data_IF_387339787527
#
_entry.id   IF_387339787527
#
_cell.length_a   1.000
_cell.length_b   1.000
_cell.length_c   1.000
_cell.angle_alpha   90.00
_cell.angle_beta   90.00
_cell.angle_gamma   90.00
#
_symmetry.space_group_name_H-M   'P 1'
#
loop_
_entity.id
_entity.type
_entity.pdbx_description
1 polymer ?
#
# COMPACT_ATOMS: atom_id res chain seq x y z
N UNK A 1 -146.90 12.44 0.34
CA UNK A 1 -147.32 13.66 1.08
C UNK A 1 -146.99 14.49 0.15
N UNK A 2 -148.18 15.77 0.28
CA UNK A 2 -148.08 17.05 -0.37
C UNK A 2 -146.97 18.18 -0.36
N UNK A 3 -146.59 19.20 -1.14
CA UNK A 3 -145.89 20.38 -1.28
C UNK A 3 -145.63 21.24 -0.41
N UNK A 4 -145.17 22.61 -0.69
CA UNK A 4 -145.30 23.62 -1.25
C UNK A 4 -144.33 24.39 -1.93
N UNK A 5 -144.19 25.43 -2.79
CA UNK A 5 -143.56 26.02 -3.62
C UNK A 5 -143.45 27.67 -3.69
N UNK A 6 -142.18 28.33 -3.90
CA UNK A 6 -141.94 30.05 -3.80
C UNK A 6 -141.50 30.03 -5.19
N UNK A 7 -141.46 31.51 -6.00
CA UNK A 7 -141.35 31.99 -6.89
C UNK A 7 -141.21 33.83 -6.68
N UNK A 8 -139.86 34.17 -7.22
CA UNK A 8 -139.79 35.68 -7.11
C UNK A 8 -139.05 36.00 -7.91
N UNK A 9 -139.57 37.11 -9.16
CA UNK A 9 -138.66 37.83 -9.87
C UNK A 9 -138.08 39.28 -10.18
N UNK A 10 -137.18 39.82 -10.39
CA UNK A 10 -136.30 41.50 -10.24
C UNK A 10 -136.12 41.24 -11.59
N UNK A 11 -136.00 42.47 -11.91
CA UNK A 11 -135.11 43.32 -12.97
C UNK A 11 -135.58 44.43 -13.62
N UNK A 12 -134.88 45.76 -13.96
CA UNK A 12 -134.87 46.66 -14.50
C UNK A 12 -133.56 47.47 -15.31
N UNK A 13 -132.96 48.08 -16.08
CA UNK A 13 -132.41 48.81 -16.61
C UNK A 13 -131.14 49.82 -16.55
N UNK A 14 -130.03 49.14 -15.87
CA UNK A 14 -128.85 50.58 -15.38
C UNK A 14 -127.71 50.30 -16.49
N UNK A 15 -127.90 49.17 -17.13
CA UNK A 15 -126.14 48.84 -17.85
C UNK A 15 -125.45 49.36 -18.75
N UNK A 16 -126.15 50.25 -19.86
CA UNK A 16 -125.34 50.25 -20.93
C UNK A 16 -124.59 51.56 -20.98
N UNK A 17 -124.92 52.65 -20.23
CA UNK A 17 -123.89 53.85 -20.13
C UNK A 17 -122.66 53.85 -19.68
N UNK A 18 -122.77 53.02 -18.82
CA UNK A 18 -121.45 52.44 -17.48
C UNK A 18 -120.40 52.01 -19.14
N UNK A 19 -120.87 51.43 -20.27
CA UNK A 19 -119.48 50.72 -20.83
C UNK A 19 -118.90 51.79 -22.07
N UNK A 20 -119.96 53.05 -22.06
CA UNK A 20 -119.38 53.98 -23.33
C UNK A 20 -118.21 54.86 -22.85
N UNK A 21 -118.49 55.26 -21.33
CA UNK A 21 -117.78 55.98 -20.50
C UNK A 21 -116.51 54.84 -19.97
N UNK A 22 -116.74 53.74 -19.63
CA UNK A 22 -115.44 52.99 -19.52
C UNK A 22 -114.31 53.08 -20.48
N UNK A 23 -114.99 52.97 -21.73
CA UNK A 23 -114.19 52.52 -22.88
C UNK A 23 -113.59 54.05 -23.35
N UNK A 24 -114.22 54.85 -23.97
CA UNK A 24 -113.39 56.64 -24.07
C UNK A 24 -112.35 56.92 -22.40
N UNK A 25 -112.82 56.61 -21.42
CA UNK A 25 -111.67 56.68 -20.20
C UNK A 25 -110.74 56.17 -20.48
N UNK A 26 -110.48 54.73 -21.04
CA UNK A 26 -109.41 53.59 -20.68
C UNK A 26 -108.58 54.16 -22.23
N UNK A 27 -108.84 54.55 -23.80
CA UNK A 27 -108.36 55.23 -24.72
C UNK A 27 -107.74 56.54 -24.02
N UNK A 28 -108.41 57.45 -23.65
CA UNK A 28 -107.64 58.80 -23.08
C UNK A 28 -106.20 58.67 -21.61
N UNK A 29 -106.72 57.62 -20.80
CA UNK A 29 -106.13 57.16 -20.34
C UNK A 29 -104.52 56.38 -20.78
N UNK A 30 -104.94 55.73 -22.00
CA UNK A 30 -103.79 54.98 -22.93
C UNK A 30 -102.91 56.00 -23.60
N UNK A 31 -103.74 56.91 -24.13
CA UNK A 31 -102.53 58.00 -24.89
C UNK A 31 -101.84 58.82 -23.96
N UNK A 32 -102.19 58.81 -22.73
CA UNK A 32 -101.67 59.83 -21.71
C UNK A 32 -100.73 58.60 -21.39
N UNK A 33 -100.40 57.71 -20.83
CA UNK A 33 -99.77 56.65 -20.86
C UNK A 33 -98.54 56.40 -21.52
N UNK A 34 -99.01 56.64 -22.93
CA UNK A 34 -98.21 55.58 -24.49
C UNK A 34 -96.66 56.51 -23.48
N UNK A 35 -96.20 57.41 -23.31
CA UNK A 35 -94.95 58.22 -23.63
C UNK A 35 -94.33 57.32 -22.32
N UNK A 36 -94.81 57.03 -21.23
CA UNK A 36 -94.54 56.75 -20.24
C UNK A 36 -93.61 55.06 -20.27
N UNK A 37 -94.75 54.33 -21.37
CA UNK A 37 -94.93 53.17 -21.83
C UNK A 37 -93.67 52.56 -22.36
N UNK A 38 -93.20 54.06 -23.53
CA UNK A 38 -92.16 53.87 -24.37
C UNK A 38 -91.10 54.08 -23.54
N UNK A 39 -90.52 55.14 -22.85
CA UNK A 39 -89.62 55.25 -21.98
C UNK A 39 -89.40 54.27 -21.20
N UNK A 40 -90.13 53.10 -20.27
CA UNK A 40 -89.96 52.22 -19.89
C UNK A 40 -89.61 50.78 -20.66
N UNK A 41 -89.31 50.88 -21.71
CA UNK A 41 -89.42 49.63 -22.50
C UNK A 41 -87.84 50.33 -23.31
N UNK A 42 -87.46 51.31 -23.27
CA UNK A 42 -86.12 52.05 -23.75
C UNK A 42 -85.42 51.78 -22.79
N UNK A 43 -85.94 52.24 -21.41
CA UNK A 43 -84.94 51.83 -19.77
C UNK A 43 -84.83 50.53 -19.74
N UNK A 44 -85.73 49.69 -20.06
CA UNK A 44 -85.35 48.19 -20.16
C UNK A 44 -84.33 47.72 -20.99
N UNK A 45 -84.32 47.94 -21.86
CA UNK A 45 -83.58 47.69 -23.18
C UNK A 45 -81.84 48.56 -23.08
N UNK A 46 -82.26 49.04 -22.65
CA UNK A 46 -80.66 49.72 -22.21
C UNK A 46 -80.01 49.04 -21.17
N UNK A 47 -80.85 48.55 -20.23
CA UNK A 47 -80.52 47.85 -18.46
C UNK A 47 -79.97 46.23 -19.30
N UNK A 48 -80.65 45.97 -20.56
CA UNK A 48 -79.87 44.43 -20.74
C UNK A 48 -79.16 45.06 -22.00
N UNK A 49 -79.32 45.64 -22.46
CA UNK A 49 -77.74 46.01 -23.14
C UNK A 49 -76.37 46.22 -22.13
N UNK A 50 -76.36 47.02 -21.20
CA UNK A 50 -75.13 46.91 -20.06
C UNK A 50 -75.25 46.18 -19.43
N UNK A 51 -76.30 45.16 -18.69
CA UNK A 51 -75.97 44.02 -18.49
C UNK A 51 -75.53 43.14 -19.27
N UNK A 52 -75.58 42.68 -20.68
CA UNK A 52 -74.75 41.79 -21.63
C UNK A 52 -73.42 42.46 -21.85
N UNK A 53 -73.45 43.29 -22.14
CA UNK A 53 -71.81 44.23 -21.53
C UNK A 53 -71.24 44.00 -20.70
N UNK A 54 -71.62 43.68 -19.70
CA UNK A 54 -71.07 43.76 -18.59
C UNK A 54 -70.72 42.30 -17.93
N UNK A 55 -71.19 41.43 -18.29
CA UNK A 55 -71.54 39.90 -18.58
C UNK A 55 -70.03 39.77 -19.14
N UNK A 56 -70.18 39.93 -20.68
CA UNK A 56 -68.71 40.25 -21.36
C UNK A 56 -67.79 40.52 -20.74
N UNK A 57 -67.73 42.05 -20.49
CA UNK A 57 -66.72 42.17 -19.61
C UNK A 57 -66.06 41.43 -18.43
N UNK A 58 -66.87 40.87 -17.16
CA UNK A 58 -66.60 40.00 -16.70
C UNK A 58 -65.93 38.94 -16.65
N UNK A 59 -66.53 38.35 -17.85
CA UNK A 59 -66.15 37.07 -18.71
C UNK A 59 -64.62 36.99 -19.06
N UNK A 60 -64.54 38.06 -19.60
CA UNK A 60 -62.95 38.68 -20.48
C UNK A 60 -62.12 38.67 -18.83
N UNK A 61 -62.19 39.76 -17.82
CA UNK A 61 -61.78 39.33 -16.80
C UNK A 61 -61.42 38.27 -16.24
N UNK A 62 -61.98 37.62 -15.85
CA UNK A 62 -61.66 35.99 -15.46
C UNK A 62 -61.40 35.25 -16.06
N UNK A 63 -61.14 35.52 -17.53
CA UNK A 63 -60.29 34.64 -18.27
C UNK A 63 -59.04 35.12 -18.47
N UNK A 64 -59.17 36.34 -18.40
CA UNK A 64 -57.38 37.10 -18.26
C UNK A 64 -56.81 36.97 -16.94
N UNK A 65 -57.01 37.01 -15.70
CA UNK A 65 -57.09 36.40 -14.72
C UNK A 65 -56.38 35.28 -14.53
N UNK A 66 -57.14 33.88 -15.06
CA UNK A 66 -57.09 32.43 -14.98
C UNK A 66 -56.03 32.38 -15.85
N UNK A 67 -55.52 33.23 -17.18
CA UNK A 67 -54.85 33.25 -17.84
C UNK A 67 -52.86 33.92 -16.98
N UNK A 68 -53.30 34.49 -16.36
CA UNK A 68 -52.44 35.44 -15.39
C UNK A 68 -52.05 34.40 -13.95
N UNK A 69 -52.63 33.54 -13.77
CA UNK A 69 -53.01 32.98 -12.60
C UNK A 69 -51.58 31.92 -13.36
N UNK A 70 -51.89 30.78 -14.44
CA UNK A 70 -51.41 30.16 -15.44
C UNK A 70 -49.83 30.58 -15.59
N UNK A 71 -49.94 31.46 -16.36
CA UNK A 71 -48.57 31.85 -16.50
C UNK A 71 -47.12 32.25 -15.26
N UNK A 72 -48.16 32.99 -13.82
CA UNK A 72 -47.00 32.94 -12.63
C UNK A 72 -47.04 31.71 -12.16
N UNK A 73 -48.02 30.59 -12.35
CA UNK A 73 -47.27 29.45 -11.91
C UNK A 73 -46.64 28.36 -12.78
N UNK A 74 -46.16 28.96 -14.21
CA UNK A 74 -45.65 28.32 -14.99
C UNK A 74 -43.97 29.29 -14.92
N UNK A 75 -44.19 30.57 -14.57
CA UNK A 75 -43.36 31.20 -14.60
C UNK A 75 -42.35 30.85 -12.70
N UNK A 76 -43.01 30.34 -11.76
CA UNK A 76 -42.80 29.30 -10.50
C UNK A 76 -42.00 28.57 -10.15
N UNK A 77 -42.35 27.71 -11.45
CA UNK A 77 -41.70 25.95 -12.06
C UNK A 77 -40.50 26.55 -12.44
N UNK A 78 -40.54 27.15 -13.47
CA UNK A 78 -39.65 27.67 -14.42
C UNK A 78 -37.88 28.08 -13.38
N UNK A 79 -38.52 29.22 -12.19
CA UNK A 79 -37.57 29.55 -11.53
C UNK A 79 -37.22 28.72 -10.47
N UNK A 80 -38.56 27.44 -10.20
CA UNK A 80 -37.79 26.30 -9.14
C UNK A 80 -36.72 25.56 -9.94
N UNK A 81 -36.65 25.55 -11.29
CA UNK A 81 -35.84 24.67 -12.16
C UNK A 81 -34.85 25.20 -12.08
N UNK A 82 -34.57 26.38 -12.16
CA UNK A 82 -33.41 27.30 -12.77
C UNK A 82 -32.98 27.17 -11.02
N UNK A 83 -33.19 27.08 -10.01
CA UNK A 83 -32.43 26.85 -8.41
C UNK A 83 -32.40 25.64 -8.58
N UNK A 84 -32.59 24.83 -9.10
CA UNK A 84 -32.11 23.22 -9.40
C UNK A 84 -31.10 22.87 -9.93
N UNK A 85 -30.65 23.49 -10.82
CA UNK A 85 -29.96 23.58 -11.82
C UNK A 85 -28.87 24.48 -10.69
N UNK A 86 -28.92 25.35 -10.95
CA UNK A 86 -27.69 25.94 -10.13
C UNK A 86 -27.26 25.05 -9.03
N UNK A 87 -28.03 24.42 -8.28
CA UNK A 87 -27.46 23.53 -7.40
C UNK A 87 -26.49 22.01 -7.69
N UNK A 88 -27.44 21.88 -8.54
CA UNK A 88 -26.73 20.50 -9.11
C UNK A 88 -25.38 20.92 -9.92
N UNK A 89 -25.55 22.35 -10.39
CA UNK A 89 -23.71 22.71 -11.26
C UNK A 89 -22.82 23.04 -10.18
N UNK A 90 -23.09 23.38 -8.61
CA UNK A 90 -22.41 23.95 -7.65
C UNK A 90 -21.91 22.47 -6.82
N UNK A 91 -23.09 21.40 -6.73
CA UNK A 91 -22.85 20.43 -6.38
C UNK A 91 -21.58 19.51 -7.35
N UNK A 92 -21.65 19.76 -8.96
CA UNK A 92 -20.45 19.11 -9.37
C UNK A 92 -19.39 19.74 -9.60
N UNK A 93 -19.64 21.19 -9.37
CA UNK A 93 -18.01 21.99 -9.14
C UNK A 93 -17.29 21.35 -8.18
N UNK A 94 -18.26 21.50 -6.82
CA UNK A 94 -17.31 20.98 -5.86
C UNK A 94 -16.77 19.59 -5.65
N UNK A 95 -17.23 18.48 -6.47
CA UNK A 95 -16.96 17.49 -6.55
C UNK A 95 -15.86 17.10 -7.62
N UNK A 96 -15.51 18.09 -8.36
CA UNK A 96 -14.83 17.96 -9.14
C UNK A 96 -13.00 18.83 -8.71
N UNK A 97 -13.48 20.19 -7.66
CA UNK A 97 -12.07 20.58 -6.74
C UNK A 97 -11.73 19.16 -6.29
N UNK A 98 -13.07 18.83 -5.32
CA UNK A 98 -12.36 17.70 -4.41
C UNK A 98 -11.94 16.43 -5.37
N UNK A 99 -11.84 16.35 -6.31
CA UNK A 99 -11.16 15.09 -7.29
C UNK A 99 -10.02 15.38 -7.56
N UNK A 100 -9.91 16.77 -8.13
CA UNK A 100 -8.81 17.96 -8.91
C UNK A 100 -7.65 17.86 -7.27
N UNK A 101 -8.29 17.78 -5.95
CA UNK A 101 -7.63 17.44 -5.04
C UNK A 101 -6.95 16.02 -4.77
N UNK A 102 -7.33 15.17 -4.87
CA UNK A 102 -7.27 13.58 -4.59
C UNK A 102 -5.99 13.53 -5.69
N UNK A 103 -6.16 13.63 -6.99
CA UNK A 103 -5.26 13.39 -7.64
C UNK A 103 -4.14 14.50 -8.00
N UNK A 104 -3.78 15.53 -7.13
CA UNK A 104 -2.72 16.41 -6.56
C UNK A 104 -2.11 15.86 -5.89
N UNK A 105 -2.75 15.33 -4.23
CA UNK A 105 -1.96 14.43 -3.52
C UNK A 105 -1.74 13.16 -3.86
N UNK A 106 -2.20 12.42 -4.53
CA UNK A 106 -1.80 11.33 -4.75
C UNK A 106 -0.28 11.02 -5.88
N UNK A 107 -0.39 12.04 -6.64
CA UNK A 107 0.60 12.53 -7.39
C UNK A 107 1.95 13.16 -6.99
N UNK A 108 1.70 13.70 -5.70
CA UNK A 108 2.69 14.07 -4.57
C UNK A 108 3.10 13.13 -4.02
N UNK A 109 2.67 11.76 -3.66
CA UNK A 109 3.17 10.46 -2.56
C UNK A 109 3.83 9.43 -3.48
N UNK A 110 2.54 9.53 -4.82
CA UNK A 110 3.70 8.43 -6.28
C UNK A 110 4.93 9.19 -6.34
N UNK A 111 5.32 10.42 -6.27
CA UNK A 111 7.18 11.61 -6.72
C UNK A 111 7.84 11.25 -5.57
N UNK A 112 6.75 10.98 -4.63
CA UNK A 112 7.95 10.93 -2.98
C UNK A 112 8.04 9.84 -2.94
N UNK A 113 7.52 8.58 -3.45
CA UNK A 113 7.51 7.17 -3.51
C UNK A 113 8.44 7.06 -4.39
N UNK A 114 9.11 7.74 -5.41
CA UNK A 114 9.59 7.63 -6.55
C UNK A 114 11.31 7.86 -6.26
N UNK A 115 11.23 9.18 -5.42
CA UNK A 115 12.65 9.82 -4.94
C UNK A 115 13.38 8.59 -3.65
N UNK A 116 12.14 8.36 -3.16
CA UNK A 116 12.80 7.23 -2.09
C UNK A 116 13.31 5.85 -2.70
N UNK A 117 12.78 5.38 -3.59
CA UNK A 117 13.26 4.01 -4.23
C UNK A 117 14.79 4.42 -5.07
N UNK A 118 14.60 5.84 -5.52
CA UNK A 118 15.86 6.19 -6.27
C UNK A 118 17.09 6.36 -5.30
N UNK A 119 16.95 6.73 -4.39
CA UNK A 119 17.77 7.20 -3.01
C UNK A 119 18.36 5.76 -2.19
N UNK A 120 17.45 4.96 -2.22
CA UNK A 120 17.59 3.44 -1.60
C UNK A 120 18.74 2.35 -2.59
N UNK A 121 18.01 3.10 -3.86
CA UNK A 121 19.39 2.41 -5.45
C UNK A 121 20.70 3.47 -5.28
N UNK A 122 20.82 4.04 -5.05
CA UNK A 122 22.03 5.35 -5.00
C UNK A 122 22.75 4.46 -3.70
N UNK A 123 22.12 4.21 -2.71
CA UNK A 123 22.72 3.49 -1.29
C UNK A 123 22.69 1.68 -1.77
N UNK A 124 22.25 1.68 -2.41
CA UNK A 124 22.34 0.23 -3.10
C UNK A 124 23.69 -0.13 -4.01
N UNK A 125 23.83 0.69 -5.01
CA UNK A 125 24.84 0.78 -6.02
C UNK A 125 26.19 1.30 -5.40
N UNK A 126 26.11 2.40 -3.80
CA UNK A 126 27.20 2.80 -3.42
C UNK A 126 28.31 1.49 -2.59
N UNK A 127 26.91 0.27 -2.63
CA UNK A 127 27.52 -0.86 -2.01
C UNK A 127 27.93 -1.95 -3.00
N UNK A 128 27.80 -1.96 -4.08
CA UNK A 128 28.64 -3.23 -4.31
C UNK A 128 29.60 -3.11 -4.05
N UNK A 129 30.30 -4.61 -3.30
CA UNK A 129 31.43 -5.12 -3.46
C UNK A 129 31.80 -5.86 -4.88
N UNK A 130 32.39 -5.30 -5.64
CA UNK A 130 33.11 -5.36 -6.85
C UNK A 130 34.01 -6.86 -6.50
N UNK A 131 34.59 -6.42 -5.27
CA UNK A 131 35.92 -8.11 -5.50
C UNK A 131 35.27 -8.30 -4.10
N UNK A 132 35.92 -9.55 -4.01
CA UNK A 132 35.32 -10.32 -2.82
C UNK A 132 36.78 -11.60 -2.45
N UNK A 133 37.55 -11.51 -1.31
CA UNK A 133 38.72 -12.06 -1.01
C UNK A 133 38.14 -13.14 0.48
N UNK A 134 37.65 -14.56 0.42
CA UNK A 134 37.34 -15.00 1.16
C UNK A 134 38.24 -16.17 1.52
N UNK A 135 38.63 -16.19 2.87
CA UNK A 135 40.02 -17.10 3.33
C UNK A 135 39.15 -18.43 4.52
N UNK A 136 39.30 -19.29 4.19
CA UNK A 136 39.09 -20.24 4.82
C UNK A 136 40.08 -20.81 5.43
N UNK A 137 39.81 -20.62 7.44
CA UNK A 137 40.56 -21.68 8.34
C UNK A 137 39.82 -22.62 9.04
N UNK A 138 40.39 -23.86 8.79
CA UNK A 138 39.80 -25.01 9.12
C UNK A 138 40.07 -25.52 9.45
N UNK A 139 39.35 -25.92 11.21
CA UNK A 139 40.30 -27.39 11.76
C UNK A 139 40.29 -28.73 11.04
N UNK A 140 41.32 -29.21 11.22
CA UNK A 140 41.02 -30.97 10.55
C UNK A 140 41.77 -32.06 11.01
N UNK A 141 41.09 -32.05 12.67
CA UNK A 141 40.87 -33.05 13.67
C UNK A 141 40.04 -34.07 12.59
N UNK A 142 40.07 -35.28 13.79
CA UNK A 142 39.57 -36.09 13.12
C UNK A 142 38.31 -36.21 13.66
N UNK A 143 37.40 -35.31 14.64
CA UNK A 143 36.43 -35.03 14.78
C UNK A 143 35.56 -34.11 13.57
N UNK A 144 36.31 -33.48 13.06
CA UNK A 144 35.66 -32.52 11.93
C UNK A 144 35.60 -32.75 10.90
N UNK A 145 35.69 -34.32 10.47
CA UNK A 145 35.59 -35.13 9.18
C UNK A 145 34.18 -34.96 8.67
N UNK A 146 33.09 -34.84 9.21
CA UNK A 146 32.20 -34.71 8.43
C UNK A 146 31.69 -33.41 8.02
N UNK A 147 32.13 -32.06 8.96
CA UNK A 147 31.93 -31.18 8.26
C UNK A 147 32.82 -30.84 7.00
N UNK A 148 34.08 -31.45 7.15
CA UNK A 148 34.60 -31.24 5.76
C UNK A 148 34.08 -31.80 4.65
N UNK A 149 33.53 -32.75 4.85
CA UNK A 149 32.77 -34.06 3.59
C UNK A 149 31.79 -32.91 3.46
N UNK A 150 30.96 -31.97 4.16
CA UNK A 150 29.60 -31.07 3.81
C UNK A 150 30.63 -29.81 3.31
N UNK A 151 31.06 -29.60 3.97
CA UNK A 151 32.45 -28.28 3.38
C UNK A 151 32.09 -28.33 1.83
N UNK A 152 33.18 -29.67 1.31
CA UNK A 152 33.51 -29.72 0.27
C UNK A 152 32.34 -30.44 -0.79
N UNK A 153 31.15 -30.88 -0.24
CA UNK A 153 29.94 -30.92 -1.37
C UNK A 153 29.44 -29.57 -1.27
N UNK A 154 28.84 -28.73 -0.06
CA UNK A 154 28.62 -26.98 -0.61
C UNK A 154 29.50 -26.46 -1.04
N UNK A 155 30.79 -26.21 -1.07
CA UNK A 155 31.65 -25.66 -2.00
C UNK A 155 30.89 -25.20 -3.61
N UNK A 156 30.79 -26.30 -4.33
CA UNK A 156 30.27 -25.37 -5.49
C UNK A 156 29.31 -24.74 -5.47
N UNK A 157 28.22 -25.22 -4.05
CA UNK A 157 27.09 -24.01 -4.04
C UNK A 157 27.51 -22.69 -3.94
N UNK A 158 28.21 -22.80 -2.65
CA UNK A 158 28.64 -21.61 -1.92
C UNK A 158 29.56 -20.76 -3.23
N UNK A 159 30.68 -21.15 -3.97
CA UNK A 159 31.09 -20.44 -4.69
C UNK A 159 30.07 -20.01 -6.01
N UNK A 160 29.11 -21.04 -6.49
CA UNK A 160 28.17 -20.16 -7.47
C UNK A 160 27.02 -19.03 -6.82
N UNK A 161 27.03 -19.19 -5.71
CA UNK A 161 26.37 -18.13 -4.84
C UNK A 161 27.70 -16.93 -5.10
N UNK A 162 28.06 -17.10 -4.58
CA UNK A 162 29.35 -15.93 -4.26
C UNK A 162 29.63 -15.28 -5.78
N UNK A 163 29.85 -15.81 -7.01
CA UNK A 163 29.68 -15.17 -8.23
C UNK A 163 28.68 -14.81 -8.90
N UNK A 164 27.60 -14.91 -8.51
CA UNK A 164 26.60 -14.13 -8.64
C UNK A 164 26.31 -12.77 -8.17
N UNK A 165 26.65 -12.96 -6.98
CA UNK A 165 26.95 -11.76 -5.79
C UNK A 165 27.73 -10.91 -6.33
N UNK A 166 29.08 -10.97 -6.58
CA UNK A 166 30.20 -10.45 -6.55
C UNK A 166 30.98 -10.60 -7.78
N UNK A 167 31.14 -9.84 -8.71
CA UNK A 167 31.63 -9.86 -10.13
C UNK A 167 33.54 -10.75 -9.89
N UNK A 168 34.29 -10.44 -8.90
CA UNK A 168 35.62 -11.47 -8.90
C UNK A 168 35.61 -11.74 -7.57
N UNK A 169 35.71 -12.85 -7.49
CA UNK A 169 35.87 -13.81 -6.30
C UNK A 169 37.13 -14.45 -5.81
N UNK A 170 37.80 -14.36 -4.89
CA UNK A 170 38.89 -15.13 -4.70
C UNK A 170 39.19 -16.11 -3.15
N UNK A 171 38.86 -17.54 -3.85
CA UNK A 171 39.04 -18.29 -1.87
C UNK A 171 40.68 -18.55 -1.77
N UNK A 172 40.64 -18.74 -0.48
CA UNK A 172 41.82 -19.23 -0.18
C UNK A 172 41.16 -20.00 1.14
N UNK A 173 42.20 -21.10 1.52
CA UNK A 173 42.22 -21.98 2.34
C UNK A 173 43.52 -22.07 3.35
N UNK A 174 43.51 -22.54 4.38
CA UNK A 174 44.38 -22.37 5.88
C UNK A 174 44.08 -24.09 6.18
N UNK A 175 44.12 -25.09 6.11
CA UNK A 175 44.15 -26.25 7.32
C UNK A 175 44.86 -26.14 8.39
N UNK A 176 44.28 -26.31 9.54
CA UNK A 176 45.51 -26.13 10.53
C UNK A 176 44.72 -27.38 11.35
N UNK A 177 46.06 -27.93 12.46
CA UNK A 177 45.78 -29.21 13.37
C UNK A 177 47.16 -28.63 14.17
N UNK A 178 47.01 -29.66 15.21
CA UNK A 178 48.01 -29.44 16.25
C UNK A 178 49.79 -29.62 15.98
N UNK A 179 50.72 -28.72 16.44
CA UNK A 179 52.19 -29.64 16.02
C UNK A 179 52.63 -30.54 16.47
N UNK A 180 51.78 -31.14 17.54
CA UNK A 180 52.03 -32.10 17.67
C UNK A 180 51.71 -33.95 17.23
N UNK A 181 50.51 -33.70 16.30
CA UNK A 181 49.95 -34.33 15.46
C UNK A 181 50.46 -35.26 14.60
N UNK A 182 52.11 -34.94 14.86
CA UNK A 182 53.33 -35.74 14.03
C UNK A 182 53.29 -35.65 12.31
N UNK A 183 52.34 -34.50 11.92
CA UNK A 183 51.82 -34.64 10.51
C UNK A 183 52.35 -32.97 10.43
N UNK A 184 52.34 -32.16 9.09
CA UNK A 184 52.65 -30.64 8.81
C UNK A 184 51.61 -30.20 9.43
N UNK A 185 52.06 -29.60 10.55
CA UNK A 185 50.66 -28.42 10.75
C UNK A 185 49.47 -27.47 9.77
N UNK A 186 49.84 -27.40 8.73
CA UNK A 186 49.23 -26.81 7.69
C UNK A 186 49.00 -27.17 6.18
N UNK A 187 48.32 -26.68 5.86
CA UNK A 187 47.68 -27.33 4.88
C UNK A 187 47.33 -25.96 3.46
N UNK A 188 48.21 -25.35 3.09
CA UNK A 188 47.29 -24.19 2.49
C UNK A 188 47.16 -24.19 0.89
N UNK A 189 46.04 -23.59 0.39
CA UNK A 189 45.77 -22.87 -0.39
C UNK A 189 45.60 -21.70 -0.67
N UNK A 190 46.29 -20.85 -1.39
CA UNK A 190 46.35 -19.51 -1.48
C UNK A 190 44.90 -18.94 -2.32
N UNK A 191 44.75 -17.67 -2.27
CA UNK A 191 43.74 -16.82 -2.84
C UNK A 191 43.92 -17.30 -4.59
N UNK A 192 42.89 -18.04 -4.76
CA UNK A 192 42.93 -18.94 -6.27
C UNK A 192 41.03 -18.33 -6.60
N UNK A 193 41.50 -17.47 -7.66
CA UNK A 193 40.07 -16.82 -8.48
C UNK A 193 39.66 -17.88 -8.71
N UNK A 194 37.77 -18.12 -8.57
CA UNK A 194 37.04 -19.04 -8.81
C UNK A 194 36.41 -19.57 -9.92
N UNK A 195 36.91 -18.12 -10.96
CA UNK A 195 36.46 -18.53 -12.67
C UNK A 195 37.53 -19.08 -13.12
N UNK A 196 38.67 -19.88 -12.98
CA UNK A 196 39.68 -20.38 -13.72
C UNK A 196 40.39 -21.35 -12.62
N UNK A 197 39.92 -21.25 -11.30
CA UNK A 197 40.47 -22.09 -10.44
C UNK A 197 39.72 -23.03 -9.46
N UNK A 198 38.87 -23.37 -9.80
CA UNK A 198 37.19 -23.97 -9.19
C UNK A 198 37.51 -25.05 -9.05
N UNK A 199 37.87 -25.96 -9.81
CA UNK A 199 38.24 -27.57 -9.86
C UNK A 199 39.57 -27.67 -8.80
N UNK A 200 40.68 -26.68 -9.24
CA UNK A 200 41.74 -26.76 -7.74
C UNK A 200 41.06 -26.70 -6.84
N UNK A 201 40.42 -25.77 -6.22
CA UNK A 201 39.61 -25.69 -5.09
C UNK A 201 38.89 -26.55 -4.72
N UNK A 202 37.74 -27.18 -5.77
CA UNK A 202 37.00 -28.37 -4.93
C UNK A 202 38.18 -29.92 -4.68
N UNK A 203 39.10 -29.94 -5.81
CA UNK A 203 40.30 -30.96 -5.62
C UNK A 203 41.14 -30.94 -3.80
N UNK A 204 41.38 -29.37 -3.76
CA UNK A 204 42.11 -28.82 -2.65
C UNK A 204 40.69 -29.16 -1.26
N UNK A 205 39.95 -28.91 -0.98
CA UNK A 205 38.78 -28.97 0.00
C UNK A 205 38.51 -30.69 -0.07
N UNK A 206 38.11 -31.47 -1.27
CA UNK A 206 37.98 -32.99 -1.39
C UNK A 206 39.53 -33.84 -0.77
N UNK A 207 40.62 -33.16 -0.59
CA UNK A 207 41.91 -33.82 -0.67
C UNK A 207 42.30 -33.35 0.96
N UNK A 208 41.45 -32.74 1.76
CA UNK A 208 41.78 -32.68 3.29
C UNK A 208 41.63 -33.76 4.30
N UNK A 209 42.63 -33.71 4.24
CA UNK A 209 43.14 -35.25 4.73
C UNK A 209 42.82 -35.18 6.43
N UNK A 210 41.83 -35.44 7.25
CA UNK A 210 42.09 -35.38 8.87
C UNK A 210 43.57 -35.93 8.96
N UNK A 211 43.98 -35.61 10.45
CA UNK A 211 44.87 -36.17 11.13
C UNK A 211 44.74 -37.71 11.64
N UNK A 212 46.12 -38.07 11.10
CA UNK A 212 45.85 -39.61 11.32
C UNK A 212 46.03 -40.11 12.68
N UNK A 213 46.29 -39.12 13.69
CA UNK A 213 46.49 -39.06 15.14
C UNK A 213 45.57 -38.02 15.24
N UNK A 214 44.80 -38.19 16.51
CA UNK A 214 44.20 -37.27 17.28
C UNK A 214 45.10 -36.40 18.34
N UNK A 215 45.32 -35.17 18.31
CA UNK A 215 45.81 -34.27 19.26
C UNK A 215 46.10 -34.48 20.74
N UNK A 216 46.93 -34.64 21.51
CA UNK A 216 46.74 -34.92 22.52
C UNK A 216 46.50 -34.22 23.68
N UNK A 217 45.85 -32.89 23.05
CA UNK A 217 45.19 -31.48 24.12
C UNK A 217 43.97 -31.51 23.36
N UNK A 218 42.51 -30.81 24.08
CA UNK A 218 41.48 -30.69 23.47
C UNK A 218 41.69 -29.15 22.41
N UNK A 219 42.60 -28.36 23.05
CA UNK A 219 42.67 -27.18 22.20
C UNK A 219 43.72 -27.33 21.02
N UNK A 220 43.58 -26.30 19.79
CA UNK A 220 44.62 -26.90 18.68
C UNK A 220 44.90 -25.34 18.49
N UNK A 221 45.84 -25.37 17.52
CA UNK A 221 46.84 -24.31 16.94
C UNK A 221 46.65 -23.61 15.84
N UNK A 222 45.15 -22.77 16.31
CA UNK A 222 44.40 -22.05 15.76
C UNK A 222 44.87 -20.54 15.31
N UNK A 223 45.99 -20.19 16.33
CA UNK A 223 46.73 -18.93 16.24
C UNK A 223 47.57 -18.80 14.99
N UNK A 224 47.87 -20.16 14.33
CA UNK A 224 49.12 -20.83 13.71
C UNK A 224 48.24 -20.34 12.22
N UNK A 225 47.23 -20.97 12.40
CA UNK A 225 46.13 -21.35 11.68
C UNK A 225 46.14 -19.84 10.69
N UNK A 226 45.35 -18.87 11.67
CA UNK A 226 45.14 -17.64 11.40
C UNK A 226 45.86 -16.61 11.01
N UNK A 227 47.13 -16.81 11.47
CA UNK A 227 48.53 -15.86 11.14
C UNK A 227 48.82 -16.44 9.92
N UNK A 228 48.67 -17.87 9.53
CA UNK A 228 48.69 -17.98 8.13
C UNK A 228 47.67 -17.49 7.35
N UNK A 229 46.45 -17.57 7.20
CA UNK A 229 45.54 -16.91 6.80
C UNK A 229 45.53 -14.96 6.61
N UNK A 230 46.12 -14.48 7.55
CA UNK A 230 46.47 -13.35 7.42
C UNK A 230 47.09 -12.71 7.24
N UNK A 231 48.63 -13.41 6.36
CA UNK A 231 49.46 -13.24 5.56
C UNK A 231 49.12 -13.40 4.13
N UNK A 232 48.19 -13.91 4.04
CA UNK A 232 47.75 -13.81 2.15
C UNK A 232 47.83 -12.11 1.69
N UNK A 233 47.91 -12.71 0.63
CA UNK A 233 47.88 -11.12 -0.41
C UNK A 233 46.67 -10.87 -0.80
N UNK A 234 45.72 -10.14 0.21
CA UNK A 234 44.55 -9.61 0.03
C UNK A 234 44.39 -8.33 -0.98
N UNK A 235 43.50 -8.12 -1.63
CA UNK A 235 43.15 -6.80 -2.33
C UNK A 235 42.76 -5.95 -1.73
N UNK A 236 43.73 -4.69 -2.02
CA UNK A 236 43.15 -3.82 -1.20
C UNK A 236 41.81 -2.85 -1.09
N UNK A 237 41.39 -3.27 -2.23
CA UNK A 237 39.60 -2.47 -2.77
C UNK A 237 38.79 -3.44 -2.66
N UNK A 238 39.07 -5.00 -2.50
CA UNK A 238 38.07 -6.35 -2.00
C UNK A 238 37.62 -5.88 -0.70
N UNK A 239 36.74 -6.52 -0.49
CA UNK A 239 35.76 -7.21 1.04
C UNK A 239 36.47 -8.32 1.09
N UNK A 240 37.14 -8.16 2.54
CA UNK A 240 38.25 -9.34 2.98
C UNK A 240 37.28 -9.78 4.08
N UNK A 241 37.05 -10.92 3.70
CA UNK A 241 36.37 -12.11 4.55
C UNK A 241 37.29 -13.30 5.01
N UNK A 242 37.28 -13.52 6.33
CA UNK A 242 37.99 -14.87 6.83
C UNK A 242 36.89 -15.67 7.81
N UNK A 243 36.83 -16.66 7.50
CA UNK A 243 35.94 -18.02 8.01
C UNK A 243 36.29 -18.84 8.96
N UNK A 244 36.54 -18.47 10.28
CA UNK A 244 37.24 -19.88 11.22
C UNK A 244 36.27 -21.03 11.37
N UNK A 245 36.64 -22.11 11.47
CA UNK A 245 36.08 -23.59 11.02
C UNK A 245 36.22 -24.41 12.47
N UNK A 246 36.12 -24.99 13.39
CA UNK A 246 36.35 -25.46 14.11
C UNK A 246 35.59 -25.83 15.25
N UNK A 247 35.81 -27.09 15.91
CA UNK A 247 35.06 -27.63 17.11
C UNK A 247 35.86 -27.50 18.41
N UNK A 248 37.16 -26.58 18.73
CA UNK A 248 38.12 -26.80 19.89
C UNK A 248 38.64 -25.14 20.02
N UNK A 249 38.68 -24.63 21.06
CA UNK A 249 39.18 -23.15 21.36
C UNK A 249 40.67 -23.00 21.04
N UNK A 250 41.53 -22.18 20.34
CA UNK A 250 43.06 -21.97 20.62
C UNK A 250 43.50 -22.52 21.96
N UNK A 251 44.90 -22.95 21.84
CA UNK A 251 45.96 -22.99 23.07
C UNK A 251 45.75 -22.06 23.62
N UNK A 252 45.62 -22.22 25.67
CA UNK A 252 45.29 -21.21 26.44
C UNK A 252 46.88 -20.13 26.83
N UNK A 253 47.68 -20.14 26.14
CA UNK A 253 49.00 -19.27 25.99
C UNK A 253 48.89 -18.55 24.48
N UNK A 254 48.07 -18.80 23.70
CA UNK A 254 47.56 -18.09 22.22
C UNK A 254 46.67 -17.98 22.20
N UNK A 255 45.58 -17.66 23.02
CA UNK A 255 44.26 -17.65 22.97
C UNK A 255 44.05 -15.92 23.01
N UNK A 256 44.72 -15.00 24.07
CA UNK A 256 44.93 -13.97 24.09
C UNK A 256 45.68 -13.45 22.84
N UNK A 257 46.51 -14.40 22.20
CA UNK A 257 47.39 -13.62 20.87
C UNK A 257 46.32 -13.65 19.84
N UNK A 258 45.60 -15.14 19.82
CA UNK A 258 44.29 -14.85 18.67
C UNK A 258 43.81 -13.94 18.14
N UNK A 259 42.52 -13.39 19.74
CA UNK A 259 41.65 -12.67 19.55
C UNK A 259 42.89 -11.24 19.09
N UNK A 260 43.76 -11.07 19.85
CA UNK A 260 44.39 -9.29 19.41
C UNK A 260 44.39 -9.13 17.59
N UNK A 261 45.23 -10.82 17.11
CA UNK A 261 44.97 -10.86 15.91
C UNK A 261 43.70 -10.59 15.07
N UNK A 262 42.95 -11.03 15.33
CA UNK A 262 41.85 -11.05 14.94
C UNK A 262 41.35 -9.32 15.31
N UNK A 263 41.22 -8.97 16.07
CA UNK A 263 40.90 -7.04 16.27
C UNK A 263 42.08 -6.35 15.47
N UNK A 264 42.85 -6.85 15.18
CA UNK A 264 44.28 -5.85 14.41
C UNK A 264 43.46 -6.01 12.91
N UNK A 265 43.36 -7.24 12.34
CA UNK A 265 42.80 -7.45 10.67
C UNK A 265 41.54 -6.71 10.40
N UNK A 266 40.57 -7.00 11.63
CA UNK A 266 38.93 -5.72 11.50
C UNK A 266 39.07 -4.84 12.07
N UNK A 267 39.49 -4.17 11.71
CA UNK A 267 39.71 -2.61 12.06
C UNK A 267 38.46 -2.02 11.88
N UNK A 268 37.88 -0.74 12.67
CA UNK A 268 36.59 -0.15 12.34
C UNK A 268 37.13 0.75 11.14
N UNK A 269 35.92 0.69 10.04
CA UNK A 269 36.01 1.65 8.99
C UNK A 269 37.11 0.57 7.73
N UNK A 270 37.32 -0.48 8.08
CA UNK A 270 37.48 -1.16 6.91
C UNK A 270 37.13 -2.40 6.31
N UNK A 271 36.48 -3.04 5.01
CA UNK A 271 35.77 -3.60 4.11
C UNK A 271 36.35 -5.53 5.23
N UNK A 272 36.96 -5.26 6.19
CA UNK A 272 37.58 -6.49 6.44
C UNK A 272 36.83 -6.97 7.80
N UNK A 273 36.35 -8.48 7.93
CA UNK A 273 35.57 -8.78 9.14
C UNK A 273 36.48 -10.50 8.84
N UNK A 274 36.07 -11.01 10.45
CA UNK A 274 36.59 -12.45 10.54
C UNK A 274 35.10 -13.11 11.94
N UNK A 275 34.75 -13.79 10.82
CA UNK A 275 33.62 -14.40 11.78
C UNK A 275 34.24 -15.74 11.69
N UNK A 276 33.38 -16.80 12.82
CA UNK A 276 33.93 -17.49 13.36
C UNK A 276 32.02 -18.57 13.30
N UNK A 277 32.60 -19.67 12.65
CA UNK A 277 32.14 -21.00 13.07
C UNK A 277 32.06 -22.19 13.96
N UNK A 278 31.36 -22.61 15.20
CA UNK A 278 31.37 -23.47 15.84
C UNK A 278 30.86 -24.65 15.45
N UNK A 279 31.89 -25.30 15.96
CA UNK A 279 31.26 -26.87 15.84
C UNK A 279 31.02 -27.44 16.72
N UNK A 280 29.43 -28.07 17.00
CA UNK A 280 29.17 -29.11 18.30
C UNK A 280 29.79 -30.18 17.45
N UNK A 281 30.95 -31.23 17.74
CA UNK A 281 31.36 -32.62 17.55
C UNK A 281 30.67 -33.57 18.43
N UNK A 282 31.05 -34.61 18.45
CA UNK A 282 31.04 -35.57 19.70
C UNK A 282 32.06 -35.57 20.50
N UNK A 283 32.96 -35.07 20.38
CA UNK A 283 34.44 -34.95 20.85
C UNK A 283 34.22 -33.88 21.57
N UNK A 284 33.87 -32.56 21.61
CA UNK A 284 33.42 -30.88 21.57
C UNK A 284 32.53 -31.23 22.87
N UNK A 285 31.26 -31.95 22.20
CA UNK A 285 30.23 -32.24 23.98
C UNK A 285 30.82 -32.93 24.66
N UNK A 286 31.55 -34.04 24.60
CA UNK A 286 31.83 -35.00 25.67
C UNK A 286 32.69 -33.82 26.53
N UNK A 287 33.21 -32.85 26.16
CA UNK A 287 34.12 -31.42 27.19
C UNK A 287 32.85 -30.20 27.52
N UNK A 288 31.83 -30.72 27.66
CA UNK A 288 30.85 -29.58 27.30
C UNK A 288 31.42 -28.83 26.05
N UNK A 289 31.46 -28.83 25.27
CA UNK A 289 31.40 -27.38 24.51
C UNK A 289 32.11 -26.03 24.86
N UNK A 290 33.29 -26.10 25.39
CA UNK A 290 34.27 -25.23 26.15
C UNK A 290 34.83 -24.15 24.99
N UNK A 291 34.52 -24.69 23.88
CA UNK A 291 35.45 -23.95 22.88
C UNK A 291 34.27 -23.18 22.05
N UNK A 292 33.18 -22.96 22.11
CA UNK A 292 31.90 -21.93 21.98
C UNK A 292 32.53 -21.09 22.18
N UNK A 293 33.00 -20.36 23.59
CA UNK A 293 32.79 -19.08 23.93
C UNK A 293 33.48 -18.52 23.89
N UNK A 294 34.88 -19.08 23.13
CA UNK A 294 36.35 -18.73 22.62
C UNK A 294 36.11 -18.50 20.85
N UNK A 295 34.95 -18.88 20.08
CA UNK A 295 34.65 -18.64 19.00
C UNK A 295 33.99 -17.43 18.72
N UNK A 296 33.15 -16.81 19.68
CA UNK A 296 31.93 -16.41 20.40
C UNK A 296 33.10 -15.06 19.99
N UNK A 297 34.01 -15.03 20.89
CA UNK A 297 34.86 -14.00 21.90
C UNK A 297 35.72 -13.49 19.98
N UNK A 298 36.16 -14.59 19.23
CA UNK A 298 36.78 -14.44 18.13
C UNK A 298 36.07 -13.88 16.82
N UNK A 299 34.97 -14.25 17.08
CA UNK A 299 33.98 -12.89 15.78
C UNK A 299 33.66 -11.87 16.17
N UNK A 300 33.75 -11.65 17.39
CA UNK A 300 33.11 -10.01 18.25
C UNK A 300 34.85 -9.35 18.00
N UNK A 301 35.88 -10.27 18.43
CA UNK A 301 37.11 -9.65 17.74
C UNK A 301 37.28 -9.02 16.40
N UNK A 302 36.91 -9.87 15.85
CA UNK A 302 36.97 -10.37 14.34
C UNK A 302 35.69 -9.10 13.93
N UNK A 303 34.76 -8.19 14.08
CA UNK A 303 33.67 -8.32 13.77
C UNK A 303 32.99 -8.08 12.62
N UNK A 304 32.72 -9.50 12.53
CA UNK A 304 32.38 -10.99 12.04
C UNK A 304 31.05 -11.46 12.77
N UNK A 305 30.59 -12.17 12.07
CA UNK A 305 29.31 -13.05 12.97
C UNK A 305 30.14 -14.03 13.49
N UNK A 306 28.94 -14.74 14.70
CA UNK A 306 29.47 -15.66 15.08
C UNK A 306 28.29 -16.62 14.80
N UNK A 307 28.30 -18.23 14.10
CA UNK A 307 27.46 -19.22 14.02
C UNK A 307 27.22 -20.57 14.42
N UNK A 308 26.97 -21.07 15.10
CA UNK A 308 26.79 -22.46 15.85
C UNK A 308 26.64 -23.53 14.68
N UNK A 309 27.34 -24.59 14.00
CA UNK A 309 26.98 -25.24 13.06
C UNK A 309 26.13 -26.09 13.13
N UNK A 310 24.80 -26.20 12.65
CA UNK A 310 23.43 -27.17 12.90
C UNK A 310 23.53 -27.89 11.40
N UNK A 311 24.32 -28.42 10.43
CA UNK A 311 24.38 -29.06 9.50
C UNK A 311 23.75 -27.67 8.18
N UNK A 312 23.81 -26.58 8.21
CA UNK A 312 24.05 -25.37 6.62
C UNK A 312 24.82 -24.56 6.90
N UNK A 313 25.99 -25.30 6.15
CA UNK A 313 27.41 -24.97 5.62
C UNK A 313 26.97 -23.81 5.12
N UNK A 314 26.15 -23.92 4.18
CA UNK A 314 26.12 -22.54 3.06
C UNK A 314 25.33 -21.31 3.68
N UNK A 315 24.58 -21.88 4.45
CA UNK A 315 24.13 -20.54 4.95
C UNK A 315 25.36 -19.71 5.96
N UNK A 316 26.31 -20.43 6.83
CA UNK A 316 26.54 -19.66 7.68
C UNK A 316 27.85 -19.31 7.20
N UNK A 317 27.85 -19.77 5.66
CA UNK A 317 29.21 -19.30 5.39
C UNK A 317 28.61 -17.93 4.46
N UNK A 318 27.62 -17.96 4.11
CA UNK A 318 27.11 -16.79 3.22
C UNK A 318 27.04 -15.72 4.24
N UNK A 319 26.11 -15.89 5.36
CA UNK A 319 25.72 -14.65 6.36
C UNK A 319 27.41 -14.18 7.11
N UNK A 320 28.26 -14.97 7.11
CA UNK A 320 29.95 -14.41 7.63
C UNK A 320 30.27 -13.26 6.48
N UNK A 321 29.51 -13.46 5.25
CA UNK A 321 30.77 -13.17 3.99
C UNK A 321 29.46 -11.69 3.32
N UNK A 322 27.73 -11.76 4.17
CA UNK A 322 27.44 -10.35 4.42
C UNK A 322 26.97 -9.66 4.67
N UNK A 323 28.14 -9.48 5.63
CA UNK A 323 27.77 -8.29 6.62
C UNK A 323 28.79 -7.41 6.58
N UNK A 324 28.67 -5.91 6.42
CA UNK A 324 29.09 -4.44 6.24
C UNK A 324 29.77 -4.11 7.51
#
# INVERSE_FOLDING_TARGET
MKRPNRTLSIFTLSALDVLAVATGTFVLIVVLLMPYYRKSFDAQADIEEVRVESASVTAEAEALQRAAARDLAAAAEARAAAARLERAAAELQGATSDQQDQVRAAEAETAARLRRIEEMRKLAEQRVVEELDLIFVVDTTRSMKPVLDELAISMKSIVRILERLVPSVRIGFVAYRDRDAGVKPLIVLHLTATDQGLERLLRFVSNLEISPRGSQTLEEDMYLGLTRALSMRLRPDAKQSVVVIGDAAAHPWEASKTLKRAKRFARPGTRKSLSALYVSTPSSRSFGDTGRGFFVDLAAAGGGEFSDHSGRMIESVLLSVLID
#
